data_IF_244781492040
#
_entry.id   IF_244781492040
#
_cell.length_a   1.000
_cell.length_b   1.000
_cell.length_c   1.000
_cell.angle_alpha   90.00
_cell.angle_beta   90.00
_cell.angle_gamma   90.00
#
_symmetry.space_group_name_H-M   'P 1'
#
loop_
_entity.id
_entity.type
_entity.pdbx_description
1 polymer ?
#
# COMPACT_ATOMS: atom_id res chain seq x y z
N UNK A 1 -4.70 32.85 2.97
CA UNK A 1 -4.14 32.36 4.10
C UNK A 1 -4.77 32.30 5.58
N UNK A 2 -5.03 33.39 6.29
CA UNK A 2 -5.52 33.35 7.37
C UNK A 2 -6.94 33.82 7.05
N UNK A 3 -7.17 34.92 6.58
CA UNK A 3 -8.35 35.26 6.26
C UNK A 3 -9.27 34.40 5.79
N UNK A 4 -9.34 33.28 4.80
CA UNK A 4 -9.67 31.94 4.46
C UNK A 4 -10.11 31.10 5.48
N UNK A 5 -9.75 30.71 6.67
CA UNK A 5 -9.73 29.99 7.43
C UNK A 5 -10.54 30.72 8.84
N UNK A 6 -10.45 31.74 8.55
CA UNK A 6 -11.03 32.50 9.87
C UNK A 6 -12.57 32.60 9.78
N UNK A 7 -13.19 32.53 11.08
CA UNK A 7 -14.95 32.79 10.67
C UNK A 7 -15.18 33.99 10.87
N UNK A 8 -14.68 34.52 11.80
CA UNK A 8 -15.10 36.45 11.17
C UNK A 8 -13.94 36.96 11.32
N UNK A 9 -13.90 38.24 10.93
CA UNK A 9 -12.82 39.05 10.60
C UNK A 9 -11.80 39.46 11.74
N UNK A 10 -12.12 39.59 12.87
CA UNK A 10 -11.85 39.47 14.39
C UNK A 10 -10.97 38.18 14.82
N UNK A 11 -11.39 37.25 14.32
CA UNK A 11 -11.03 35.59 15.23
C UNK A 11 -9.63 35.53 15.17
N UNK A 12 -9.20 35.83 16.28
CA UNK A 12 -7.79 35.49 16.88
C UNK A 12 -7.23 34.64 17.02
N UNK A 13 -9.01 33.76 18.07
CA UNK A 13 -8.69 32.95 18.98
C UNK A 13 -8.89 31.60 18.70
N UNK A 14 -9.20 31.12 17.47
CA UNK A 14 -10.05 29.86 17.31
C UNK A 14 -8.76 29.41 17.03
N UNK A 15 -9.00 27.35 16.85
CA UNK A 15 -7.81 26.77 16.88
C UNK A 15 -7.48 27.08 15.03
N UNK A 16 -8.26 27.44 14.26
CA UNK A 16 -7.89 27.61 12.85
C UNK A 16 -7.24 28.65 12.48
N UNK A 17 -7.96 29.76 13.10
CA UNK A 17 -6.92 31.02 12.89
C UNK A 17 -5.47 31.03 13.35
N UNK A 18 -5.23 30.00 14.61
CA UNK A 18 -4.26 29.55 15.14
C UNK A 18 -3.09 29.43 14.70
N UNK A 19 -3.64 28.01 13.79
CA UNK A 19 -3.25 27.36 12.59
C UNK A 19 -2.23 27.65 11.47
N UNK A 20 -3.02 28.48 10.74
CA UNK A 20 -3.00 29.65 9.91
C UNK A 20 -1.94 30.52 10.24
N UNK A 21 -1.99 31.19 11.00
CA UNK A 21 -0.89 31.79 11.70
C UNK A 21 0.64 31.30 12.01
N UNK A 22 0.65 30.12 12.71
CA UNK A 22 1.21 29.04 13.01
C UNK A 22 2.06 28.69 11.61
N UNK A 23 1.32 28.47 10.58
CA UNK A 23 1.40 27.95 9.12
C UNK A 23 2.49 29.60 8.79
N UNK A 24 1.76 30.55 8.28
CA UNK A 24 2.46 31.61 7.95
C UNK A 24 3.98 32.16 8.88
N UNK A 25 3.69 31.79 9.85
CA UNK A 25 4.97 32.18 10.67
C UNK A 25 6.07 31.12 9.98
N UNK A 26 5.89 29.69 10.31
CA UNK A 26 6.89 28.63 10.07
C UNK A 26 7.59 29.24 8.63
N UNK A 27 6.45 29.31 7.40
CA UNK A 27 6.96 29.69 5.87
C UNK A 27 8.22 30.76 6.39
N UNK A 28 7.54 32.20 6.75
CA UNK A 28 8.47 33.10 7.40
C UNK A 28 9.90 32.59 7.85
N UNK A 29 9.81 31.76 9.02
CA UNK A 29 10.83 31.73 9.68
C UNK A 29 11.65 30.31 8.31
N UNK A 30 11.18 29.94 7.73
CA UNK A 30 12.20 28.69 6.71
C UNK A 30 12.84 29.86 5.80
N UNK A 31 12.48 30.55 5.16
CA UNK A 31 12.76 31.70 3.62
C UNK A 31 14.19 32.44 4.97
N UNK A 32 13.89 32.54 5.85
CA UNK A 32 14.91 33.47 7.02
C UNK A 32 15.95 32.34 6.78
N UNK A 33 15.83 31.34 7.73
CA UNK A 33 16.53 30.20 7.82
C UNK A 33 17.16 29.53 6.52
N UNK A 34 16.81 29.94 5.34
CA UNK A 34 17.30 29.75 4.06
C UNK A 34 18.59 30.85 3.47
N UNK A 35 18.11 31.79 3.60
CA UNK A 35 18.90 32.84 3.86
C UNK A 35 20.17 32.61 5.29
N UNK A 36 19.95 32.73 5.80
CA UNK A 36 20.95 32.65 7.21
C UNK A 36 20.92 30.66 8.18
N UNK A 37 21.45 29.72 7.33
CA UNK A 37 21.17 28.71 8.29
C UNK A 37 22.19 28.57 9.39
N UNK A 38 22.76 29.28 9.64
CA UNK A 38 23.57 29.44 11.23
C UNK A 38 22.98 29.65 12.43
N UNK A 39 21.82 30.39 12.18
CA UNK A 39 20.97 30.33 13.18
C UNK A 39 20.27 29.87 14.01
N UNK A 40 21.25 29.65 15.05
CA UNK A 40 20.51 28.55 15.71
C UNK A 40 18.92 28.73 16.72
N UNK A 41 19.18 30.16 16.60
CA UNK A 41 17.32 30.45 17.98
C UNK A 41 16.54 30.35 16.67
N UNK A 42 17.04 30.65 15.53
CA UNK A 42 15.59 30.57 14.69
C UNK A 42 15.00 28.95 14.55
N UNK A 43 16.40 28.19 14.05
CA UNK A 43 16.06 26.95 14.37
C UNK A 43 15.38 26.29 15.13
N UNK A 44 15.53 26.58 16.57
CA UNK A 44 14.95 26.10 17.64
C UNK A 44 13.37 26.49 17.65
N UNK A 45 13.51 27.80 17.32
CA UNK A 45 12.11 28.26 17.34
C UNK A 45 11.10 27.50 16.52
N UNK A 46 11.51 27.59 15.22
CA UNK A 46 11.20 26.83 14.31
C UNK A 46 10.35 25.48 14.41
N UNK A 47 12.08 24.60 15.27
CA UNK A 47 11.23 23.48 15.31
C UNK A 47 10.19 23.26 16.87
N UNK A 48 9.88 24.27 17.50
CA UNK A 48 9.01 24.21 18.25
C UNK A 48 7.48 25.05 18.09
N UNK A 49 7.96 25.26 17.11
CA UNK A 49 6.44 26.02 16.19
C UNK A 49 5.60 25.17 15.89
N UNK A 50 6.90 24.23 14.93
CA UNK A 50 5.99 22.84 13.60
C UNK A 50 5.69 21.90 15.03
N UNK A 51 6.28 21.76 16.20
CA UNK A 51 6.09 20.71 16.91
C UNK A 51 4.39 20.86 17.52
N UNK A 52 4.47 22.34 18.19
CA UNK A 52 3.48 22.81 18.58
C UNK A 52 2.56 22.75 17.34
N UNK A 53 2.34 23.42 16.12
CA UNK A 53 1.45 23.00 14.99
C UNK A 53 0.80 21.47 14.90
N UNK A 54 1.66 20.61 15.27
CA UNK A 54 1.18 19.51 15.39
C UNK A 54 0.78 18.64 16.22
N UNK A 55 0.83 19.06 17.33
CA UNK A 55 -0.26 19.02 18.58
C UNK A 55 -1.44 19.32 18.58
N UNK A 56 -1.67 20.68 17.77
CA UNK A 56 -2.64 21.39 17.80
C UNK A 56 -3.55 20.19 16.79
N UNK A 57 -2.84 20.48 16.03
CA UNK A 57 -3.45 18.92 14.50
C UNK A 57 -3.81 17.84 15.02
N UNK A 58 -3.25 17.30 16.16
CA UNK A 58 -3.76 16.13 16.97
C UNK A 58 -4.91 16.11 17.91
N UNK A 59 -4.96 16.98 18.34
CA UNK A 59 -6.12 17.58 18.94
C UNK A 59 -6.92 17.99 17.95
N UNK A 60 -7.29 18.79 17.13
CA UNK A 60 -8.09 19.06 16.01
C UNK A 60 -9.19 17.37 15.69
N UNK A 61 -8.16 16.57 15.14
CA UNK A 61 -8.32 15.48 14.47
C UNK A 61 -8.95 14.62 15.86
N UNK A 62 -8.81 14.47 16.88
CA UNK A 62 -9.79 13.78 17.97
C UNK A 62 -10.93 14.68 18.08
N UNK A 63 -11.00 15.98 18.10
CA UNK A 63 -12.48 16.94 18.46
C UNK A 63 -13.38 16.81 17.04
N UNK A 64 -13.17 17.60 16.05
CA UNK A 64 -13.86 17.47 15.03
C UNK A 64 -12.79 17.07 14.01
N UNK A 65 -13.00 15.87 13.03
CA UNK A 65 -12.62 15.64 11.78
C UNK A 65 -13.43 16.24 10.77
N UNK A 66 -14.06 16.97 10.31
CA UNK A 66 -14.41 17.73 9.64
C UNK A 66 -13.51 18.78 9.28
N UNK A 67 -13.37 19.39 10.31
CA UNK A 67 -12.63 20.64 10.54
C UNK A 67 -11.15 20.36 10.17
N UNK A 68 -10.34 19.08 10.52
CA UNK A 68 -9.30 18.85 10.50
C UNK A 68 -8.87 18.62 9.07
N UNK A 69 -9.92 17.85 8.05
CA UNK A 69 -9.63 18.04 6.86
C UNK A 69 -10.01 18.79 5.47
N UNK A 70 -10.53 20.03 6.23
CA UNK A 70 -11.13 21.00 5.89
C UNK A 70 -9.49 21.76 6.31
N UNK A 71 -9.17 22.10 6.85
CA UNK A 71 -7.55 22.83 7.76
C UNK A 71 -6.68 22.27 6.61
N UNK A 72 -6.24 20.59 6.93
CA UNK A 72 -5.35 20.28 6.19
C UNK A 72 -5.33 20.56 4.25
N UNK A 73 -6.53 20.54 3.97
CA UNK A 73 -7.05 21.31 2.07
C UNK A 73 -6.20 22.82 1.96
N UNK A 74 -6.83 23.30 2.86
CA UNK A 74 -6.39 25.23 3.30
C UNK A 74 -5.37 25.69 3.37
N UNK A 75 -4.46 24.84 4.02
CA UNK A 75 -3.10 24.83 4.48
C UNK A 75 -2.55 24.57 3.89
N UNK A 76 -2.59 23.56 2.68
CA UNK A 76 -1.57 22.33 2.06
C UNK A 76 -0.68 21.54 2.77
N UNK A 77 -1.38 21.02 3.94
CA UNK A 77 -0.25 20.52 5.04
C UNK A 77 -0.68 18.80 4.57
N UNK A 78 0.19 17.45 4.65
CA UNK A 78 -0.10 16.23 4.89
C UNK A 78 0.24 16.09 6.85
N UNK A 79 -1.07 15.62 7.12
CA UNK A 79 -0.53 15.49 8.36
C UNK A 79 0.11 13.92 8.72
N UNK A 80 1.42 13.15 9.22
CA UNK A 80 1.88 12.22 9.48
C UNK A 80 1.50 11.95 10.84
N UNK A 81 1.06 10.83 11.64
CA UNK A 81 0.82 10.53 12.63
C UNK A 81 2.64 10.24 13.63
N UNK A 82 2.68 10.76 14.81
CA UNK A 82 4.09 10.16 15.21
C UNK A 82 3.55 8.34 15.77
N UNK A 83 4.93 7.91 15.38
CA UNK A 83 4.99 6.38 15.77
C UNK A 83 4.98 6.11 17.08
N UNK A 84 4.71 4.91 17.10
CA UNK A 84 3.62 4.23 18.26
C UNK A 84 4.88 3.95 19.17
N UNK A 85 6.48 3.87 18.69
CA UNK A 85 7.38 3.52 19.28
C UNK A 85 8.63 4.29 18.94
N UNK A 86 9.22 5.24 19.34
CA UNK A 86 10.59 6.08 19.13
C UNK A 86 11.94 5.61 19.51
N UNK A 87 12.56 5.20 18.94
CA UNK A 87 14.12 4.79 18.76
C UNK A 87 14.97 5.05 18.24
N UNK A 88 16.47 5.22 18.19
CA UNK A 88 17.16 5.72 17.48
C UNK A 88 17.44 4.98 16.54
N UNK A 89 17.70 5.46 15.40
CA UNK A 89 18.03 4.20 14.41
C UNK A 89 19.56 3.94 14.49
N UNK A 90 19.99 3.25 14.44
CA UNK A 90 21.48 2.75 14.39
C UNK A 90 22.07 1.80 13.53
N UNK A 91 24.07 2.04 12.79
CA UNK A 91 24.21 1.73 11.43
C UNK A 91 23.75 -0.27 11.82
N UNK A 92 23.64 -0.39 12.46
CA UNK A 92 23.42 -2.03 12.76
C UNK A 92 21.87 -2.38 12.31
N UNK A 93 21.36 -1.60 12.95
CA UNK A 93 19.86 -1.26 12.27
C UNK A 93 19.35 -1.36 10.99
N UNK A 94 20.28 -0.27 10.77
CA UNK A 94 19.60 0.07 8.91
C UNK A 94 20.47 -0.82 7.95
N UNK A 95 21.60 -1.14 8.43
CA UNK A 95 22.37 -2.53 7.29
C UNK A 95 21.52 -3.63 7.42
N UNK A 96 21.20 -3.94 8.66
CA UNK A 96 20.14 -5.10 9.06
C UNK A 96 18.72 -5.16 7.99
N UNK A 97 17.88 -4.08 7.81
CA UNK A 97 16.85 -3.50 6.83
C UNK A 97 17.12 -3.51 5.49
N UNK A 98 17.96 -3.37 5.21
CA UNK A 98 18.82 -3.18 3.84
C UNK A 98 18.84 -4.61 3.20
N UNK A 99 19.96 -5.19 4.30
CA UNK A 99 19.85 -6.63 3.92
C UNK A 99 18.44 -7.84 3.90
N UNK A 100 17.49 -7.40 4.99
CA UNK A 100 16.63 -7.70 5.05
C UNK A 100 15.81 -7.96 3.67
N UNK A 101 15.32 -6.49 2.97
CA UNK A 101 14.68 -6.45 2.46
C UNK A 101 15.49 -6.62 0.73
N UNK A 102 16.34 -6.84 0.88
CA UNK A 102 17.42 -7.80 -0.22
C UNK A 102 17.03 -8.94 -0.30
N UNK A 103 17.00 -9.88 1.08
CA UNK A 103 16.74 -11.30 0.83
C UNK A 103 15.16 -11.75 0.41
N UNK A 104 14.49 -10.66 0.97
CA UNK A 104 12.91 -10.70 0.85
C UNK A 104 12.64 -10.32 -0.75
N UNK A 105 13.47 -9.65 -1.55
CA UNK A 105 13.65 -9.56 -3.63
C UNK A 105 13.53 -10.73 -4.03
N UNK A 106 15.28 -11.36 -3.57
CA UNK A 106 15.55 -12.51 -3.64
C UNK A 106 14.47 -13.80 -3.67
N UNK A 107 13.89 -13.77 -2.67
CA UNK A 107 12.71 -14.53 -2.41
C UNK A 107 11.30 -14.73 -2.92
N UNK A 108 11.08 -13.41 -3.13
CA UNK A 108 9.79 -13.01 -4.48
C UNK A 108 10.15 -13.63 -5.47
N UNK A 109 11.61 -13.01 -5.79
CA UNK A 109 11.71 -13.98 -7.37
C UNK A 109 12.03 -15.07 -7.53
N UNK A 110 12.23 -16.11 -6.82
CA UNK A 110 12.71 -17.38 -6.58
C UNK A 110 10.65 -17.73 -6.87
N UNK A 111 9.67 -17.27 -5.99
CA UNK A 111 8.73 -18.00 -5.63
C UNK A 111 8.01 -17.30 -7.11
N UNK A 112 8.50 -16.44 -7.47
CA UNK A 112 7.57 -16.00 -8.65
C UNK A 112 8.31 -17.01 -10.15
N UNK A 113 9.30 -17.14 -9.97
CA UNK A 113 9.99 -18.19 -10.82
C UNK A 113 9.43 -19.66 -10.53
N UNK A 114 9.73 -20.16 -9.32
CA UNK A 114 8.72 -20.88 -8.89
C UNK A 114 7.29 -21.32 -9.93
N UNK A 115 6.65 -20.26 -9.72
CA UNK A 115 4.79 -20.18 -10.00
C UNK A 115 5.03 -20.40 -11.59
N UNK A 116 5.75 -19.76 -12.11
CA UNK A 116 5.57 -19.89 -13.59
C UNK A 116 6.10 -21.52 -13.74
N UNK A 117 6.94 -22.10 -13.14
CA UNK A 117 6.91 -23.67 -13.27
C UNK A 117 5.82 -24.63 -13.55
N UNK A 118 5.03 -24.18 -11.77
CA UNK A 118 4.05 -24.85 -11.77
C UNK A 118 2.83 -24.82 -12.47
N UNK A 119 2.51 -23.41 -13.28
CA UNK A 119 1.77 -22.62 -14.11
C UNK A 119 2.17 -23.51 -15.25
N UNK A 120 3.30 -23.29 -15.72
CA UNK A 120 3.10 -24.40 -16.87
C UNK A 120 3.23 -25.76 -16.62
N UNK A 121 2.88 -26.44 -15.53
CA UNK A 121 2.79 -27.74 -15.58
C UNK A 121 1.47 -28.44 -15.50
N UNK A 122 0.78 -27.49 -14.81
CA UNK A 122 -0.79 -27.68 -14.53
C UNK A 122 -1.57 -28.48 -16.35
N UNK A 123 -0.86 -27.64 -17.45
CA UNK A 123 -1.74 -27.84 -18.86
C UNK A 123 -1.20 -29.44 -18.90
N UNK A 124 -0.37 -29.76 -18.73
CA UNK A 124 -0.06 -31.61 -18.49
C UNK A 124 -0.54 -32.34 -17.54
N UNK A 125 -0.87 -31.38 -16.18
CA UNK A 125 -1.79 -32.34 -15.47
C UNK A 125 -3.00 -32.49 -15.53
N UNK A 126 -3.64 -30.91 -15.98
CA UNK A 126 -5.02 -31.43 -16.57
C UNK A 126 -5.41 -32.10 -17.70
N UNK A 127 -4.54 -32.24 -19.04
CA UNK A 127 -4.76 -33.69 -19.66
C UNK A 127 -4.50 -34.86 -19.24
N UNK A 128 -3.79 -35.51 -18.31
CA UNK A 128 -3.50 -36.55 -17.91
C UNK A 128 -4.99 -36.67 -16.51
N UNK A 129 -5.15 -35.39 -16.04
CA UNK A 129 -6.07 -35.62 -15.19
C UNK A 129 -7.85 -35.92 -15.65
N UNK A 130 -7.86 -35.46 -16.89
CA UNK A 130 -9.17 -35.79 -17.78
C UNK A 130 -9.30 -37.11 -18.47
N UNK A 131 -7.77 -37.56 -18.92
CA UNK A 131 -7.82 -38.89 -19.35
C UNK A 131 -7.98 -39.74 -19.02
N UNK A 132 -7.61 -39.58 -17.90
CA UNK A 132 -7.71 -40.39 -16.16
C UNK A 132 -9.11 -40.41 -15.60
N UNK A 133 -9.65 -39.47 -15.54
CA UNK A 133 -11.51 -39.63 -15.29
C UNK A 133 -11.89 -39.90 -16.28
N UNK A 134 -12.03 -40.17 -17.91
CA UNK A 134 -12.46 -40.87 -18.86
C UNK A 134 -11.98 -41.75 -18.61
N UNK A 135 -11.51 -42.71 -18.34
CA UNK A 135 -11.24 -44.34 -18.22
C UNK A 135 -11.74 -44.23 -17.41
N UNK A 136 -11.61 -43.93 -16.06
CA UNK A 136 -11.69 -44.53 -14.87
C UNK A 136 -13.91 -44.67 -15.29
N UNK A 137 -14.20 -43.33 -15.34
CA UNK A 137 -15.50 -43.23 -15.50
C UNK A 137 -16.07 -45.12 -16.62
N UNK A 138 -15.27 -45.05 -18.06
CA UNK A 138 -15.50 -46.40 -18.81
C UNK A 138 -15.72 -47.53 -18.18
N UNK A 139 -14.46 -47.68 -17.02
CA UNK A 139 -14.55 -48.81 -16.67
C UNK A 139 -15.85 -48.79 -15.76
N UNK A 140 -16.17 -48.15 -14.61
CA UNK A 140 -17.24 -48.09 -13.93
C UNK A 140 -18.56 -48.21 -14.81
N UNK A 141 -18.60 -47.60 -15.88
CA UNK A 141 -20.09 -48.48 -17.10
C UNK A 141 -19.78 -50.15 -17.49
N UNK A 142 -18.87 -50.47 -17.61
CA UNK A 142 -18.38 -51.92 -18.22
C UNK A 142 -18.55 -53.32 -17.11
N UNK A 143 -18.02 -52.33 -16.12
CA UNK A 143 -18.33 -53.24 -14.77
C UNK A 143 -19.14 -53.11 -14.10
N UNK A 144 -20.48 -52.23 -14.75
CA UNK A 144 -21.98 -52.13 -14.02
C UNK A 144 -22.19 -51.37 -12.87
N UNK A 145 -21.08 -50.52 -12.04
CA UNK A 145 -20.69 -50.33 -10.48
C UNK A 145 -21.39 -48.55 -10.89
N UNK A 146 -21.44 -48.15 -9.61
CA UNK A 146 -22.11 -46.78 -9.52
C UNK A 146 -21.20 -45.52 -9.74
N UNK A 147 -21.49 -45.03 -10.62
CA UNK A 147 -20.30 -43.82 -11.03
C UNK A 147 -20.43 -42.69 -10.34
N UNK A 148 -18.52 -42.83 -10.20
CA UNK A 148 -18.60 -41.65 -8.90
C UNK A 148 -17.96 -40.11 -9.75
N UNK A 149 -17.33 -40.45 -10.90
CA UNK A 149 -17.26 -39.33 -12.04
C UNK A 149 -17.94 -38.69 -12.46
N UNK A 150 -18.92 -37.57 -12.38
CA UNK A 150 -19.95 -37.19 -13.01
C UNK A 150 -19.22 -36.21 -14.45
N UNK A 151 -19.78 -36.14 -15.48
CA UNK A 151 -19.54 -35.39 -16.60
C UNK A 151 -19.69 -34.35 -16.77
N UNK A 152 -20.31 -33.23 -15.76
CA UNK A 152 -19.95 -31.97 -15.38
C UNK A 152 -18.89 -32.11 -14.62
N UNK A 153 -18.04 -33.15 -14.29
CA UNK A 153 -16.20 -32.93 -13.26
C UNK A 153 -15.94 -32.69 -15.13
N UNK A 154 -16.10 -33.86 -15.64
CA UNK A 154 -15.19 -33.76 -16.71
C UNK A 154 -15.14 -32.27 -17.18
N UNK A 155 -16.56 -31.98 -17.97
CA UNK A 155 -16.90 -30.74 -18.78
C UNK A 155 -16.10 -29.30 -17.56
N UNK A 156 -15.71 -29.53 -16.53
CA UNK A 156 -15.55 -28.52 -15.51
C UNK A 156 -14.01 -28.34 -15.98
N UNK A 157 -13.43 -29.63 -15.92
CA UNK A 157 -11.70 -29.96 -16.23
C UNK A 157 -11.34 -29.24 -17.62
N UNK A 158 -12.28 -29.62 -18.61
CA UNK A 158 -12.24 -29.32 -19.32
C UNK A 158 -12.02 -27.58 -19.90
N UNK A 159 -12.98 -26.79 -19.54
CA UNK A 159 -13.33 -25.40 -19.74
C UNK A 159 -11.97 -24.90 -19.15
N UNK A 160 -11.47 -25.55 -17.97
CA UNK A 160 -10.28 -25.21 -17.07
C UNK A 160 -9.02 -24.88 -18.11
N UNK A 161 -8.83 -26.59 -18.66
CA UNK A 161 -8.06 -26.69 -19.58
C UNK A 161 -8.11 -25.13 -20.37
N UNK A 162 -9.01 -25.07 -21.30
CA UNK A 162 -9.32 -24.40 -22.05
C UNK A 162 -8.93 -22.54 -21.79
N UNK A 163 -9.51 -22.58 -20.80
CA UNK A 163 -9.22 -21.26 -20.09
C UNK A 163 -7.68 -20.69 -20.03
N UNK A 164 -7.00 -22.30 -19.66
CA UNK A 164 -5.69 -22.05 -19.23
C UNK A 164 -4.74 -22.26 -20.68
N UNK A 165 -5.18 -22.40 -21.76
CA UNK A 165 -4.40 -22.71 -22.68
C UNK A 165 -5.28 -21.38 -23.99
N UNK A 166 -5.87 -20.83 -23.36
CA UNK A 166 -5.81 -19.28 -24.26
C UNK A 166 -5.20 -18.51 -22.99
N UNK A 167 -5.29 -18.46 -22.43
CA UNK A 167 -4.34 -17.40 -21.07
C UNK A 167 -2.93 -17.66 -21.93
N UNK A 168 -2.54 -18.79 -22.18
CA UNK A 168 -0.60 -19.14 -22.76
C UNK A 168 -0.62 -18.68 -23.86
N UNK A 169 -1.87 -18.71 -25.11
CA UNK A 169 -1.53 -17.94 -26.27
C UNK A 169 -1.93 -16.48 -26.13
N UNK A 170 -2.67 -15.91 -25.58
CA UNK A 170 -2.46 -14.13 -25.20
C UNK A 170 -1.21 -14.28 -24.75
N UNK A 171 -0.66 -14.50 -23.89
CA UNK A 171 0.55 -14.21 -22.94
C UNK A 171 1.89 -14.68 -24.09
N UNK A 172 1.76 -15.76 -25.09
CA UNK A 172 2.24 -15.61 -26.11
C UNK A 172 2.61 -14.31 -27.42
N UNK A 173 1.72 -13.86 -27.78
CA UNK A 173 1.17 -12.67 -28.50
C UNK A 173 1.87 -11.47 -27.91
N UNK A 174 1.52 -11.61 -26.78
CA UNK A 174 2.51 -10.08 -26.21
C UNK A 174 3.48 -9.74 -25.86
N UNK A 175 4.15 -10.88 -26.03
CA UNK A 175 5.98 -11.33 -26.32
C UNK A 175 6.33 -10.92 -27.94
N UNK A 176 5.37 -10.89 -28.64
CA UNK A 176 5.88 -10.78 -30.12
C UNK A 176 6.33 -9.47 -30.95
#
# INVERSE_FOLDING_TARGET
MIKEVQRHPLDYGSMEAKLARMTVRIRCMQEQLDKFPRNIKIKVSLKELIDKRKKFLKYLRRWDYRRFEFMLEKLDLVYKPPPTKFHWVTRKESLQKLTDAHCEQIKEDRLAEYRKVLNEQKIPFLEDAIKKMEFVRKEQIDLEIPLTVTQEQIADYKRELDYLKSERDTKTEVRE
#
